data_IF_741934444465
#
_entry.id   IF_741934444465
#
_cell.length_a   1.000
_cell.length_b   1.000
_cell.length_c   1.000
_cell.angle_alpha   90.00
_cell.angle_beta   90.00
_cell.angle_gamma   90.00
#
_symmetry.space_group_name_H-M   'P 1'
#
loop_
_entity.id
_entity.type
_entity.pdbx_description
1 polymer ?
#
# COMPACT_ATOMS: atom_id res chain seq x y z
N UNK A 1 -14.23 6.96 43.72
CA UNK A 1 -13.78 7.19 42.38
C UNK A 1 -13.66 9.05 42.38
N UNK A 2 -12.74 9.29 41.64
CA UNK A 2 -12.20 10.29 41.10
C UNK A 2 -12.55 11.17 39.97
N UNK A 3 -13.06 10.39 39.06
CA UNK A 3 -13.44 10.96 37.93
C UNK A 3 -15.44 11.12 37.78
N UNK A 4 -15.91 11.48 38.64
CA UNK A 4 -17.33 11.76 38.96
C UNK A 4 -17.27 13.07 39.21
N UNK A 5 -19.07 13.02 39.08
CA UNK A 5 -19.71 14.42 38.75
C UNK A 5 -19.76 15.57 40.10
N UNK A 6 -19.02 15.06 41.20
CA UNK A 6 -18.47 15.77 42.13
C UNK A 6 -16.98 16.33 42.14
N UNK A 7 -16.02 15.50 42.20
CA UNK A 7 -14.61 15.81 42.21
C UNK A 7 -14.17 16.23 41.17
N UNK A 8 -14.83 16.00 39.80
CA UNK A 8 -14.61 16.06 38.24
C UNK A 8 -12.67 16.09 38.44
N UNK A 9 -11.86 15.36 38.42
CA UNK A 9 -10.68 15.44 39.08
C UNK A 9 -9.97 15.45 37.22
N UNK A 10 -9.29 16.53 37.46
CA UNK A 10 -8.36 17.22 35.54
C UNK A 10 -9.73 17.71 34.56
N UNK A 11 -10.71 17.76 35.64
CA UNK A 11 -12.06 18.17 34.66
C UNK A 11 -13.05 17.37 34.18
N UNK A 12 -12.45 15.73 33.90
CA UNK A 12 -13.57 14.68 34.03
C UNK A 12 -14.31 14.43 34.73
N UNK A 13 -15.72 13.90 34.33
CA UNK A 13 -16.44 12.81 34.49
C UNK A 13 -16.61 11.50 33.79
N UNK A 14 -16.64 10.27 34.87
CA UNK A 14 -16.76 9.38 33.95
C UNK A 14 -18.22 8.44 34.33
N UNK A 15 -19.27 9.22 35.27
CA UNK A 15 -20.47 8.52 36.06
C UNK A 15 -21.06 8.37 34.31
N UNK A 16 -22.55 7.95 34.65
CA UNK A 16 -22.95 7.46 33.51
C UNK A 16 -24.16 8.41 33.15
N UNK A 17 -24.27 9.72 33.42
CA UNK A 17 -24.86 10.77 33.01
C UNK A 17 -23.79 11.92 32.32
N UNK A 18 -22.83 11.51 32.56
CA UNK A 18 -21.71 12.29 31.61
C UNK A 18 -21.32 11.29 30.47
N UNK A 19 -21.01 10.37 30.61
CA UNK A 19 -20.11 9.23 29.47
C UNK A 19 -21.21 8.25 29.39
N UNK A 20 -21.61 7.77 28.60
CA UNK A 20 -21.76 6.45 28.45
C UNK A 20 -21.33 5.29 27.45
N UNK A 21 -20.93 4.44 28.26
CA UNK A 21 -20.38 2.67 27.81
C UNK A 21 -21.11 2.43 26.55
N UNK A 22 -22.44 2.18 26.73
CA UNK A 22 -22.97 2.20 25.40
C UNK A 22 -23.19 2.76 23.67
N UNK A 23 -22.56 3.65 24.24
CA UNK A 23 -22.00 4.93 22.59
C UNK A 23 -20.68 5.24 23.16
N UNK A 24 -19.65 4.80 23.31
CA UNK A 24 -18.18 4.45 23.01
C UNK A 24 -17.44 5.80 22.16
N UNK A 25 -18.24 5.34 20.72
CA UNK A 25 -17.90 6.27 19.37
C UNK A 25 -18.57 7.88 19.92
N UNK A 26 -19.45 7.93 20.83
CA UNK A 26 -19.43 9.53 21.01
C UNK A 26 -18.20 10.61 21.80
N UNK A 27 -17.75 9.83 21.97
CA UNK A 27 -16.85 10.64 22.56
C UNK A 27 -15.37 10.08 22.68
N UNK A 28 -14.48 9.78 21.35
CA UNK A 28 -13.68 8.81 21.15
C UNK A 28 -12.18 9.22 21.90
N UNK A 29 -12.28 10.79 21.83
CA UNK A 29 -11.00 11.64 21.97
C UNK A 29 -10.51 11.64 23.62
N UNK A 30 -11.84 11.50 24.46
CA UNK A 30 -11.94 11.41 25.61
C UNK A 30 -11.44 9.81 26.22
N UNK A 31 -11.65 8.90 25.63
CA UNK A 31 -11.86 7.48 25.73
C UNK A 31 -10.63 6.60 25.37
N UNK A 32 -9.88 7.49 24.25
CA UNK A 32 -8.40 7.15 24.16
C UNK A 32 -7.61 8.08 24.74
N UNK A 33 -7.94 8.52 25.86
CA UNK A 33 -6.87 8.99 27.09
C UNK A 33 -7.23 7.98 27.98
N UNK A 34 -8.33 7.67 27.91
CA UNK A 34 -8.53 7.10 29.28
C UNK A 34 -7.71 5.08 28.96
N UNK A 35 -7.73 4.91 27.82
CA UNK A 35 -7.07 3.09 27.42
C UNK A 35 -5.50 4.03 27.64
N UNK A 36 -4.84 5.22 27.18
CA UNK A 36 -3.89 5.59 27.55
C UNK A 36 -3.38 5.31 28.43
N UNK A 37 -4.31 6.13 29.60
CA UNK A 37 -3.90 6.02 31.24
C UNK A 37 -3.63 4.26 31.70
N UNK A 38 -5.08 3.33 31.13
CA UNK A 38 -5.04 1.84 31.51
C UNK A 38 -3.85 1.13 31.21
N UNK A 39 -3.40 1.47 29.33
CA UNK A 39 -2.30 0.58 28.99
C UNK A 39 -0.88 1.15 29.74
N UNK A 40 -0.89 2.18 30.31
CA UNK A 40 0.16 2.70 31.32
C UNK A 40 0.33 2.45 32.27
N UNK A 41 -0.89 1.64 33.35
CA UNK A 41 -1.13 1.86 34.27
C UNK A 41 -1.01 2.68 35.71
N UNK A 42 -1.53 4.19 34.71
CA UNK A 42 -1.04 4.93 35.85
C UNK A 42 -2.75 5.22 36.60
N UNK A 43 -3.49 4.40 36.03
CA UNK A 43 -5.00 4.57 36.61
C UNK A 43 -5.61 3.05 37.28
N UNK A 44 -5.89 3.21 38.05
CA UNK A 44 -5.80 3.74 39.23
C UNK A 44 -4.51 4.46 39.86
N UNK A 45 -4.09 5.46 40.23
CA UNK A 45 -2.94 6.09 40.93
C UNK A 45 -2.23 5.35 41.97
N UNK A 46 -0.86 5.40 42.24
CA UNK A 46 -0.53 4.60 43.13
C UNK A 46 -1.17 4.98 44.59
N UNK A 47 -1.02 4.06 45.49
CA UNK A 47 -1.75 3.86 47.04
C UNK A 47 -3.82 3.79 46.73
N UNK A 48 -4.33 3.93 45.67
CA UNK A 48 -5.86 3.82 45.40
C UNK A 48 -6.03 1.79 45.30
N UNK A 49 -7.09 1.70 45.40
CA UNK A 49 -7.64 0.58 45.45
C UNK A 49 -7.76 0.21 43.74
N UNK A 50 -7.05 -0.99 43.15
CA UNK A 50 -6.98 -1.73 41.82
C UNK A 50 -7.92 -2.73 42.01
N UNK A 51 -8.39 -2.81 40.90
CA UNK A 51 -9.50 -4.31 40.56
C UNK A 51 -8.53 -5.26 40.58
N UNK A 52 -8.63 -6.42 39.89
CA UNK A 52 -8.15 -7.31 39.62
C UNK A 52 -7.63 -7.07 38.36
N UNK A 53 -6.52 -7.76 38.31
CA UNK A 53 -5.61 -7.82 37.05
C UNK A 53 -6.61 -8.19 35.72
N UNK A 54 -7.10 -9.68 36.16
CA UNK A 54 -7.74 -10.19 34.80
C UNK A 54 -9.18 -9.17 34.44
N UNK A 55 -9.60 -8.53 35.33
CA UNK A 55 -10.91 -7.37 35.12
C UNK A 55 -10.39 -6.00 34.69
N UNK A 56 -9.11 -5.88 34.79
CA UNK A 56 -8.80 -4.65 34.18
C UNK A 56 -8.26 -4.75 33.10
N UNK A 57 -7.83 -5.64 32.63
CA UNK A 57 -6.89 -6.24 31.58
C UNK A 57 -8.75 -6.19 30.48
N UNK A 58 -9.53 -6.93 30.67
CA UNK A 58 -10.57 -7.15 30.17
C UNK A 58 -11.47 -6.15 29.75
N UNK A 59 -11.69 -5.00 30.48
CA UNK A 59 -12.21 -4.03 30.44
C UNK A 59 -11.43 -3.04 29.51
N UNK A 60 -10.16 -3.11 29.64
CA UNK A 60 -9.07 -2.09 28.59
C UNK A 60 -9.74 -2.81 27.17
N UNK A 61 -9.24 -3.89 27.28
CA UNK A 61 -9.41 -4.58 25.87
C UNK A 61 -10.39 -4.75 25.10
N UNK A 62 -11.87 -4.59 26.15
CA UNK A 62 -13.16 -4.28 25.53
C UNK A 62 -13.71 -2.75 25.02
N UNK A 63 -12.85 -1.77 25.64
CA UNK A 63 -13.00 -0.81 25.00
C UNK A 63 -12.41 -0.10 24.09
N UNK A 64 -10.73 -0.98 23.94
CA UNK A 64 -9.98 -0.32 22.81
C UNK A 64 -10.97 -1.35 22.04
N UNK A 65 -11.21 -2.36 21.42
CA UNK A 65 -12.31 -3.51 20.59
C UNK A 65 -13.37 -2.24 20.59
N UNK A 66 -13.57 -1.61 21.65
CA UNK A 66 -15.38 -0.94 21.09
C UNK A 66 -14.96 0.57 20.25
N UNK A 67 -14.01 1.21 20.61
CA UNK A 67 -13.57 2.16 19.96
C UNK A 67 -12.89 1.31 18.33
N UNK A 68 -12.36 1.00 18.40
CA UNK A 68 -11.53 0.29 16.92
C UNK A 68 -13.01 0.37 16.09
N UNK A 69 -14.23 -0.51 16.34
CA UNK A 69 -14.91 -0.69 15.54
C UNK A 69 -16.02 0.37 15.12
N UNK A 70 -16.13 1.38 16.49
CA UNK A 70 -16.47 2.67 16.11
C UNK A 70 -16.02 3.32 15.23
N UNK A 71 -14.26 3.49 14.78
CA UNK A 71 -13.80 4.11 14.08
C UNK A 71 -13.73 3.39 12.65
N UNK A 72 -13.17 1.94 12.27
CA UNK A 72 -14.08 1.25 10.94
C UNK A 72 -15.54 1.64 10.91
N UNK A 73 -16.38 1.85 11.41
CA UNK A 73 -17.84 2.01 10.87
C UNK A 73 -17.66 3.26 10.80
N UNK A 74 -17.47 4.49 10.58
CA UNK A 74 -16.89 5.88 10.45
C UNK A 74 -15.79 6.09 9.79
N UNK A 75 -15.25 5.27 8.82
CA UNK A 75 -13.76 5.55 8.64
C UNK A 75 -13.99 6.41 7.06
N UNK A 76 -13.56 7.48 7.19
CA UNK A 76 -13.70 8.61 5.94
C UNK A 76 -12.28 9.17 6.46
N UNK A 77 -10.80 8.35 5.75
CA UNK A 77 -9.78 8.72 5.23
C UNK A 77 -9.73 10.13 4.87
N UNK A 78 -10.87 11.11 4.58
CA UNK A 78 -10.41 12.11 3.85
C UNK A 78 -10.66 12.22 2.42
N UNK A 79 -10.64 13.33 1.43
CA UNK A 79 -10.09 13.20 0.19
C UNK A 79 -8.63 13.04 -0.15
N UNK A 80 -8.29 11.91 -1.17
CA UNK A 80 -6.76 11.92 -0.82
C UNK A 80 -6.83 12.91 -2.99
N UNK A 81 -6.20 13.77 -2.46
CA UNK A 81 -5.90 14.51 -3.68
C UNK A 81 -5.51 13.41 -5.10
N UNK A 82 -5.54 13.89 -6.22
CA UNK A 82 -5.38 12.78 -7.70
C UNK A 82 -3.64 13.43 -7.45
N UNK A 83 -3.04 12.81 -7.90
CA UNK A 83 -1.08 12.62 -8.15
C UNK A 83 -1.03 12.23 -9.09
N UNK A 84 0.26 12.21 -9.68
CA UNK A 84 0.69 11.56 -11.03
C UNK A 84 1.64 9.95 -10.08
N UNK A 85 1.60 9.06 -10.73
CA UNK A 85 2.11 7.70 -10.37
C UNK A 85 4.18 8.41 -9.98
N UNK A 86 4.36 7.59 -8.55
CA UNK A 86 6.09 7.79 -8.76
C UNK A 86 6.05 7.27 -9.97
N UNK A 87 7.88 7.07 -9.50
CA UNK A 87 8.66 6.26 -10.33
C UNK A 87 8.80 4.51 -10.57
N UNK A 88 8.51 4.18 -9.15
CA UNK A 88 8.11 2.97 -8.66
C UNK A 88 6.35 2.30 -9.26
N UNK A 89 5.47 3.63 -8.66
CA UNK A 89 4.07 2.86 -9.67
C UNK A 89 3.90 2.97 -10.80
N UNK A 90 5.11 3.74 -11.28
CA UNK A 90 4.61 3.92 -12.82
C UNK A 90 5.02 2.40 -13.83
N UNK A 91 6.56 1.99 -12.47
CA UNK A 91 6.86 0.70 -13.33
C UNK A 91 6.13 -0.56 -13.27
N UNK A 92 5.54 -0.19 -11.89
CA UNK A 92 4.26 -0.93 -11.46
C UNK A 92 2.93 -1.28 -12.58
N UNK A 93 2.88 0.26 -12.77
CA UNK A 93 1.60 -0.01 -13.82
C UNK A 93 2.49 -0.54 -15.22
N UNK A 94 3.60 -0.14 -15.78
CA UNK A 94 3.88 -0.81 -17.12
C UNK A 94 3.97 -2.39 -16.85
N UNK A 95 4.45 -2.41 -16.05
CA UNK A 95 4.51 -4.59 -15.82
C UNK A 95 2.90 -4.99 -15.80
N UNK A 96 1.52 -4.28 -15.28
CA UNK A 96 0.83 -4.76 -14.78
C UNK A 96 -0.12 -4.85 -16.13
N UNK A 97 0.17 -3.90 -17.22
CA UNK A 97 -0.87 -3.32 -18.05
C UNK A 97 0.08 -3.93 -19.16
N UNK A 98 0.92 -4.03 -19.39
CA UNK A 98 2.16 -4.51 -20.80
C UNK A 98 3.01 -5.54 -20.07
N UNK A 99 2.98 -6.23 -19.14
CA UNK A 99 3.60 -7.23 -18.92
C UNK A 99 5.76 -7.43 -19.28
N UNK A 100 5.89 -6.18 -19.30
CA UNK A 100 7.03 -5.73 -19.05
C UNK A 100 7.66 -5.13 -17.77
N UNK A 101 9.03 -5.79 -17.65
CA UNK A 101 10.25 -4.98 -16.73
C UNK A 101 10.71 -4.03 -17.10
N UNK A 102 10.55 -2.67 -16.45
CA UNK A 102 11.46 -1.85 -17.17
C UNK A 102 12.69 -1.80 -16.04
N UNK A 103 13.86 -0.95 -16.84
CA UNK A 103 14.57 -0.26 -15.62
C UNK A 103 14.35 1.11 -15.27
N UNK A 104 13.74 1.46 -13.93
CA UNK A 104 12.65 2.31 -14.07
C UNK A 104 13.39 4.05 -13.42
N UNK A 105 15.04 3.53 -13.01
CA UNK A 105 15.87 4.18 -12.46
C UNK A 105 16.66 4.60 -13.83
N UNK A 106 17.06 4.38 -14.75
CA UNK A 106 17.39 4.81 -15.87
C UNK A 106 16.56 5.47 -16.91
N UNK A 107 14.93 5.29 -16.54
CA UNK A 107 14.12 5.84 -17.33
C UNK A 107 13.33 7.04 -16.94
N UNK A 108 12.97 7.52 -15.55
CA UNK A 108 12.50 8.37 -15.09
C UNK A 108 13.53 9.09 -13.89
N UNK A 109 13.42 10.53 -13.30
CA UNK A 109 14.78 10.72 -12.36
C UNK A 109 13.98 10.35 -10.93
N UNK A 110 14.89 10.63 -9.89
CA UNK A 110 13.77 10.25 -8.20
C UNK A 110 12.94 11.61 -8.43
N UNK A 111 11.92 11.09 -7.45
CA UNK A 111 10.96 11.43 -6.85
C UNK A 111 11.24 12.17 -5.65
N UNK A 112 10.30 13.21 -5.41
CA UNK A 112 10.43 14.05 -4.08
C UNK A 112 10.11 13.56 -3.36
N UNK A 113 10.67 12.80 -1.90
CA UNK A 113 10.13 12.61 -0.75
C UNK A 113 9.59 13.85 0.33
N UNK A 114 7.84 13.28 0.53
CA UNK A 114 7.63 14.50 1.80
C UNK A 114 7.56 13.64 2.82
N UNK A 115 7.79 13.77 4.44
CA UNK A 115 7.40 13.22 5.56
C UNK A 115 7.80 11.69 4.83
N UNK A 116 8.48 11.31 4.69
CA UNK A 116 9.50 9.88 4.49
C UNK A 116 8.94 8.93 3.52
N UNK A 117 7.62 9.46 2.75
CA UNK A 117 6.91 9.11 1.35
C UNK A 117 7.17 9.82 0.35
N UNK A 118 7.11 8.55 -0.94
CA UNK A 118 7.32 9.36 -2.13
C UNK A 118 6.12 9.31 -3.14
N UNK A 119 5.12 9.02 -2.64
CA UNK A 119 3.91 8.97 -2.99
C UNK A 119 2.71 9.74 -2.47
N UNK A 120 3.02 10.75 -1.94
CA UNK A 120 2.38 11.76 -1.53
C UNK A 120 1.85 12.92 -2.35
N UNK A 121 0.48 13.09 -3.08
CA UNK A 121 0.11 14.21 -3.71
C UNK A 121 0.51 15.89 -3.71
N UNK A 122 0.59 16.08 -2.63
CA UNK A 122 1.18 17.09 -2.68
C UNK A 122 2.32 17.74 -2.60
N UNK A 123 3.12 16.72 -2.93
CA UNK A 123 4.94 16.56 -3.07
C UNK A 123 5.23 15.92 -4.35
N UNK A 124 4.25 15.82 -4.79
CA UNK A 124 4.81 15.23 -6.63
C UNK A 124 4.37 15.94 -7.33
N UNK A 125 4.57 16.98 -7.64
CA UNK A 125 4.63 17.76 -8.84
C UNK A 125 5.30 17.26 -10.27
N UNK A 126 4.16 17.91 -11.46
CA UNK A 126 4.86 17.75 -13.05
C UNK A 126 5.94 19.02 -13.37
N UNK A 127 7.03 18.54 -13.66
CA UNK A 127 7.57 19.71 -14.30
C UNK A 127 7.52 19.33 -15.59
N UNK A 128 7.86 20.65 -16.51
CA UNK A 128 7.97 20.28 -18.30
C UNK A 128 9.10 19.07 -18.55
N UNK A 129 10.31 19.35 -18.02
CA UNK A 129 11.37 18.46 -17.93
C UNK A 129 10.97 17.12 -17.79
N UNK A 130 10.41 16.88 -16.74
CA UNK A 130 9.44 15.22 -16.50
C UNK A 130 8.68 14.77 -17.00
N UNK A 131 8.05 15.96 -17.69
CA UNK A 131 6.84 15.43 -18.78
C UNK A 131 7.28 15.04 -20.03
N UNK A 132 8.29 15.68 -20.17
CA UNK A 132 9.51 15.42 -21.81
C UNK A 132 10.01 13.85 -20.99
N UNK A 133 10.63 13.38 -19.60
CA UNK A 133 10.96 12.56 -19.47
C UNK A 133 10.06 11.25 -19.64
N UNK A 134 9.07 11.67 -19.32
CA UNK A 134 7.52 10.70 -19.36
C UNK A 134 7.39 10.23 -20.48
N UNK A 135 7.22 11.43 -21.59
CA UNK A 135 6.92 11.07 -23.12
C UNK A 135 7.95 10.13 -23.99
N UNK A 136 9.32 10.29 -23.31
CA UNK A 136 10.55 9.71 -23.68
C UNK A 136 10.45 8.11 -23.49
N UNK A 137 9.67 8.12 -22.38
CA UNK A 137 10.08 6.70 -21.37
C UNK A 137 9.00 5.66 -22.07
N UNK A 138 7.91 6.45 -22.38
CA UNK A 138 6.63 6.02 -22.88
C UNK A 138 7.21 5.54 -24.42
N UNK A 139 7.97 6.46 -25.14
CA UNK A 139 8.32 6.00 -26.75
C UNK A 139 9.07 5.22 -26.58
N UNK A 140 10.00 4.70 -25.97
CA UNK A 140 11.07 3.33 -25.63
C UNK A 140 10.02 2.23 -25.58
N UNK A 141 8.99 2.29 -23.85
CA UNK A 141 8.16 1.19 -23.37
C UNK A 141 7.44 0.86 -25.08
N UNK A 142 6.50 1.65 -25.40
CA UNK A 142 5.66 1.63 -26.69
C UNK A 142 6.27 0.44 -27.12
N UNK A 143 7.60 0.77 -27.67
CA UNK A 143 8.41 0.20 -28.75
C UNK A 143 8.40 -1.57 -28.23
N UNK A 144 9.21 -1.73 -26.95
CA UNK A 144 9.40 -2.85 -26.79
C UNK A 144 8.05 -3.73 -26.24
N UNK A 145 6.87 -2.93 -26.05
CA UNK A 145 5.55 -3.39 -26.05
C UNK A 145 4.84 -4.09 -27.37
N UNK A 146 5.44 -3.48 -28.00
CA UNK A 146 4.74 -3.56 -30.10
C UNK A 146 5.92 -4.66 -30.40
N UNK A 147 7.06 -4.73 -30.09
CA UNK A 147 8.37 -5.29 -30.36
C UNK A 147 8.32 -5.35 -31.84
N UNK A 148 8.74 -6.25 -32.47
CA UNK A 148 9.27 -6.04 -34.16
C UNK A 148 7.90 -6.40 -34.66
N UNK A 149 6.77 -5.82 -35.61
CA UNK A 149 5.52 -5.99 -36.10
C UNK A 149 5.82 -6.83 -37.27
N UNK A 150 6.72 -6.54 -37.90
CA UNK A 150 7.23 -7.57 -39.19
C UNK A 150 7.48 -9.04 -38.69
N UNK A 151 7.57 -9.52 -37.32
CA UNK A 151 7.70 -10.86 -37.22
C UNK A 151 6.23 -11.31 -36.74
N UNK A 152 5.91 -12.37 -37.84
CA UNK A 152 4.76 -13.07 -37.55
C UNK A 152 4.42 -13.93 -36.55
N UNK A 153 3.23 -13.68 -36.05
CA UNK A 153 2.71 -14.42 -34.67
C UNK A 153 3.11 -15.96 -34.50
N UNK A 154 3.04 -16.08 -35.85
CA UNK A 154 3.23 -17.85 -36.06
C UNK A 154 4.92 -17.98 -36.06
N UNK A 155 5.84 -17.66 -35.37
CA UNK A 155 6.87 -18.84 -34.62
C UNK A 155 6.15 -20.27 -34.22
N UNK A 156 5.47 -21.03 -35.33
CA UNK A 156 5.15 -22.51 -35.34
C UNK A 156 6.39 -22.78 -35.67
N UNK A 157 7.00 -23.20 -34.48
CA UNK A 157 8.43 -24.13 -34.72
C UNK A 157 8.30 -25.17 -35.69
N UNK A 158 8.71 -25.20 -36.57
CA UNK A 158 8.55 -26.46 -37.71
C UNK A 158 9.49 -27.27 -37.33
N UNK A 159 9.22 -28.28 -36.40
CA UNK A 159 9.95 -29.16 -36.21
C UNK A 159 10.15 -30.66 -37.03
N UNK A 160 11.06 -30.38 -37.97
CA UNK A 160 11.43 -31.43 -39.20
C UNK A 160 11.78 -32.81 -38.77
N UNK A 161 11.39 -33.82 -38.33
CA UNK A 161 11.93 -34.98 -37.42
C UNK A 161 12.92 -36.04 -39.21
N UNK A 162 13.87 -35.66 -39.03
CA UNK A 162 14.87 -36.51 -39.41
C UNK A 162 14.60 -37.94 -39.53
N UNK A 163 14.79 -38.93 -40.31
CA UNK A 163 15.19 -39.90 -40.17
C UNK A 163 16.45 -40.86 -39.34
N UNK A 164 16.87 -41.18 -38.21
CA UNK A 164 17.77 -41.93 -37.71
C UNK A 164 18.97 -42.22 -38.49
N UNK A 165 18.00 -43.10 -40.22
CA UNK A 165 18.60 -43.91 -41.32
C UNK A 165 19.37 -42.87 -42.11
N UNK A 166 18.85 -41.29 -42.03
CA UNK A 166 19.07 -40.55 -43.17
C UNK A 166 20.26 -39.87 -43.30
N UNK A 167 21.13 -40.63 -44.42
CA UNK A 167 22.93 -40.17 -44.43
C UNK A 167 23.22 -38.93 -45.27
N UNK A 168 23.33 -37.88 -44.67
CA UNK A 168 23.53 -36.43 -45.12
C UNK A 168 25.15 -36.95 -45.39
N UNK A 169 25.67 -37.06 -46.80
CA UNK A 169 26.82 -37.59 -47.37
C UNK A 169 27.61 -36.51 -48.27
N UNK A 170 25.71 -35.90 -48.93
CA UNK A 170 25.68 -35.26 -50.32
C UNK A 170 24.62 -34.13 -50.00
N UNK A 171 24.89 -32.90 -50.62
CA UNK A 171 24.10 -31.88 -51.02
C UNK A 171 22.75 -32.21 -51.10
N UNK A 172 21.99 -32.19 -50.33
CA UNK A 172 20.65 -33.00 -50.49
C UNK A 172 19.67 -31.69 -51.82
N UNK A 173 20.21 -30.19 -52.03
CA UNK A 173 19.56 -29.78 -53.11
C UNK A 173 20.58 -28.15 -53.19
N UNK A 174 20.49 -27.40 -54.15
CA UNK A 174 21.09 -26.40 -54.53
C UNK A 174 20.71 -25.23 -53.20
N UNK A 175 19.53 -25.14 -53.22
CA UNK A 175 18.76 -24.25 -52.22
C UNK A 175 19.23 -24.92 -50.79
N UNK A 176 20.30 -25.49 -50.85
CA UNK A 176 20.27 -25.67 -48.85
C UNK A 176 22.17 -25.88 -49.04
N UNK A 177 22.28 -25.19 -47.75
CA UNK A 177 23.68 -25.46 -47.34
C UNK A 177 24.54 -27.02 -47.62
N UNK A 178 25.53 -26.88 -47.50
CA UNK A 178 26.67 -28.32 -47.54
C UNK A 178 25.93 -28.49 -46.15
N UNK A 179 25.27 -30.24 -45.88
CA UNK A 179 25.20 -30.41 -44.41
C UNK A 179 24.79 -31.56 -44.41
#
# INVERSE_FOLDING_TARGET
ACHNTRLRTAGLSLDEGAMNLAQVGSAPAIWEQVVHKLRSDLMPPPGRPRPERARYDGFRAWLETALDQSAASTAEPGRVPTHRLNRAEYANAVRDLLGLDIDEEALLPADDVGHGFDNLAGTLTLSPALMERYLSAARRISRLAVGDPTIAASFASKTYTAPITLMQNDRMSEDLPFG
#
